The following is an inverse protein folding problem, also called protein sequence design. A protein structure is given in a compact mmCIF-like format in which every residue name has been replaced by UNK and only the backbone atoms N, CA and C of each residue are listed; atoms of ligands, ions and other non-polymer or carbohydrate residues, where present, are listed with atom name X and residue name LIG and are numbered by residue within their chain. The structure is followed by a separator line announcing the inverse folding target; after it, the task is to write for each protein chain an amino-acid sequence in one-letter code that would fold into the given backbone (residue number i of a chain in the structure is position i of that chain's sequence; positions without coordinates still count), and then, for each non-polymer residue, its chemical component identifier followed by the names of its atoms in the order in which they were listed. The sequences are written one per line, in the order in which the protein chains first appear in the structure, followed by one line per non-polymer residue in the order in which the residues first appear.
data_IF_693171469538
#
_entry.id   IF_693171469538
#
_cell.length_a   1.000
_cell.length_b   1.000
_cell.length_c   1.000
_cell.angle_alpha   90.00
_cell.angle_beta   90.00
_cell.angle_gamma   90.00
#
_symmetry.space_group_name_H-M   'P 1'
#
loop_
_entity.id
_entity.type
_entity.pdbx_description
1 polymer ?
#
# COMPACT_ATOMS: atom_id res chain seq x y z
N UNK A 1 -14.68 -7.43 -6.76
CA UNK A 1 -13.73 -6.77 -7.05
C UNK A 1 -12.63 -7.24 -8.39
N UNK A 2 -12.52 -6.10 -9.36
CA UNK A 2 -12.11 -6.41 -10.76
C UNK A 2 -10.22 -6.69 -10.43
N UNK A 3 -9.90 -8.36 -11.20
CA UNK A 3 -8.90 -8.73 -10.92
C UNK A 3 -7.55 -7.95 -10.95
N UNK A 4 -7.75 -7.25 -12.37
CA UNK A 4 -6.84 -6.13 -12.29
C UNK A 4 -6.83 -5.31 -11.25
N UNK A 5 -7.38 -4.42 -10.69
CA UNK A 5 -7.57 -3.43 -9.19
C UNK A 5 -6.28 -4.76 -8.21
N UNK A 6 -6.91 -5.68 -7.78
CA UNK A 6 -6.69 -6.31 -6.76
C UNK A 6 -5.02 -6.72 -7.27
N UNK A 7 -4.46 -7.08 -8.09
CA UNK A 7 -3.56 -7.37 -8.74
C UNK A 7 -2.48 -5.95 -8.65
N UNK A 8 -2.85 -4.65 -9.39
CA UNK A 8 -2.04 -3.79 -9.09
C UNK A 8 -1.61 -3.51 -7.70
N UNK A 9 -2.61 -3.37 -6.30
CA UNK A 9 -2.64 -3.19 -4.92
C UNK A 9 -1.72 -4.15 -4.48
N UNK A 10 -1.63 -5.59 -4.72
CA UNK A 10 -0.70 -6.69 -4.06
C UNK A 10 0.49 -6.49 -4.63
N UNK A 11 1.17 -5.82 -6.17
CA UNK A 11 2.41 -5.43 -6.55
C UNK A 11 2.81 -4.07 -6.06
N UNK A 12 2.24 -3.00 -5.54
CA UNK A 12 2.10 -2.09 -4.74
C UNK A 12 3.21 -1.96 -3.23
N UNK A 13 2.04 -3.10 -2.79
CA UNK A 13 1.90 -3.57 -1.46
C UNK A 13 3.84 -4.31 -1.58
N UNK A 14 3.88 -5.21 -2.44
CA UNK A 14 5.13 -5.91 -2.34
C UNK A 14 6.12 -5.18 -2.59
N UNK A 15 5.90 -4.06 -3.40
CA UNK A 15 7.29 -3.13 -3.95
C UNK A 15 7.27 -2.12 -2.71
N UNK A 16 6.47 -1.60 -1.72
CA UNK A 16 6.85 -0.84 -0.68
C UNK A 16 7.41 -1.92 -0.03
N UNK A 17 7.53 -3.34 0.53
CA UNK A 17 8.34 -4.19 1.35
C UNK A 17 9.43 -4.29 0.79
N UNK A 18 9.77 -4.30 -0.16
CA UNK A 18 11.20 -4.75 -1.08
C UNK A 18 11.69 -3.68 -1.45
N UNK A 19 11.78 -2.14 -1.56
CA UNK A 19 12.13 -1.30 -2.26
C UNK A 19 13.09 -0.86 -1.00
N UNK A 20 14.12 0.27 -2.22
CA UNK A 20 14.87 0.83 -1.28
C UNK A 20 13.84 2.12 -0.44
N UNK A 21 14.49 2.40 0.77
CA UNK A 21 13.47 3.58 1.64
C UNK A 21 13.43 4.19 0.50
N UNK A 22 13.76 5.37 -0.16
CA UNK A 22 12.93 6.35 -0.62
C UNK A 22 12.12 5.74 -1.44
N UNK A 23 12.39 4.98 -2.30
CA UNK A 23 11.35 3.92 -3.31
C UNK A 23 10.48 3.75 -2.93
N UNK A 24 10.34 2.70 -1.28
CA UNK A 24 9.73 2.57 -0.58
C UNK A 24 8.55 3.64 -0.34
N UNK A 25 8.45 4.63 0.14
CA UNK A 25 7.88 6.32 0.36
C UNK A 25 7.20 6.43 -0.94
N UNK A 26 8.06 6.48 -1.79
CA UNK A 26 7.39 7.22 -3.12
C UNK A 26 6.00 6.09 -3.67
N UNK A 27 6.52 4.41 -3.51
CA UNK A 27 5.32 3.56 -3.45
C UNK A 27 3.72 3.59 -2.54
N UNK A 28 4.55 4.04 -1.38
CA UNK A 28 3.62 4.21 -0.43
C UNK A 28 2.25 5.20 -0.68
N UNK A 29 3.19 6.53 -1.07
CA UNK A 29 2.43 7.43 -1.57
C UNK A 29 1.39 7.12 -2.90
N UNK A 30 2.07 6.06 -3.69
CA UNK A 30 1.42 5.89 -5.02
C UNK A 30 0.10 4.57 -4.37
N UNK A 31 0.21 4.23 -3.35
CA UNK A 31 -0.54 3.28 -2.55
C UNK A 31 -1.91 4.18 -2.41
N UNK A 32 -1.39 4.74 -1.58
CA UNK A 32 -2.33 5.62 -0.41
C UNK A 32 -3.41 6.86 -2.06
N UNK A 33 -2.88 7.11 -2.73
CA UNK A 33 -3.82 7.74 -3.71
C UNK A 33 -4.27 6.82 -4.73
N UNK A 34 -4.26 5.70 -4.69
CA UNK A 34 -5.14 4.63 -5.83
C UNK A 34 -5.98 4.29 -4.43
N UNK A 35 -5.81 4.21 -3.06
CA UNK A 35 -7.42 3.79 -2.20
C UNK A 35 -7.89 4.70 -2.54
N UNK A 36 -7.65 5.80 -2.38
CA UNK A 36 -7.96 7.48 -2.31
C UNK A 36 -9.10 7.16 -3.69
N UNK A 37 -8.60 7.17 -4.81
CA UNK A 37 -9.52 6.69 -6.08
C UNK A 37 -10.07 5.64 -6.47
N UNK A 38 -10.05 4.41 -5.19
CA UNK A 38 -10.89 3.83 -5.42
C UNK A 38 -12.74 3.94 -4.17
N UNK A 39 -12.01 5.23 -3.81
CA UNK A 39 -12.61 5.36 -2.56
C UNK A 39 -13.74 6.54 -3.59
N UNK A 40 -13.55 7.18 -4.78
CA UNK A 40 -14.39 8.09 -5.30
C UNK A 40 -14.87 7.65 -6.31
N UNK A 41 -14.41 6.06 -6.52
CA UNK A 41 -15.93 5.67 -7.47
C UNK A 41 -16.96 4.94 -6.83
N UNK A 42 -16.83 5.02 -5.29
CA UNK A 42 -17.84 4.34 -4.50
C UNK A 42 -18.13 3.09 -4.85
N UNK A 43 -17.44 2.54 -5.60
CA UNK A 43 -17.23 0.73 -5.84
C UNK A 43 -16.84 -0.10 -4.91
N UNK A 44 -16.67 0.36 -3.47
CA UNK A 44 -16.15 -0.63 -2.50
C UNK A 44 -16.47 -0.43 -1.07
N UNK A 45 -16.96 -1.05 -0.44
CA UNK A 45 -17.09 -0.50 0.84
C UNK A 45 -16.04 0.12 1.64
N UNK A 46 -16.57 1.48 2.82
CA UNK A 46 -15.44 1.81 3.76
C UNK A 46 -14.51 0.39 4.46
N UNK A 47 -15.59 -0.08 4.97
CA UNK A 47 -14.30 -1.36 5.99
C UNK A 47 -13.39 -1.62 4.89
N UNK A 48 -13.76 -2.17 3.69
CA UNK A 48 -12.55 -3.04 2.59
C UNK A 48 -11.17 -1.64 2.34
N UNK A 49 -11.79 -0.26 2.20
CA UNK A 49 -10.65 0.70 1.60
C UNK A 49 -9.92 1.15 3.19
N UNK A 50 -10.36 0.86 4.27
CA UNK A 50 -9.54 1.19 5.72
C UNK A 50 -8.84 -0.39 5.89
N UNK A 51 -9.41 -1.16 5.55
CA UNK A 51 -7.96 -2.81 5.42
C UNK A 51 -7.14 -2.77 4.58
N UNK A 52 -7.57 -1.88 3.21
CA UNK A 52 -6.23 -1.86 2.18
C UNK A 52 -5.47 -0.49 2.82
N UNK A 53 -5.91 0.27 3.63
CA UNK A 53 -4.82 1.01 4.16
C UNK A 53 -4.22 1.24 5.42
N UNK A 54 -4.86 0.07 5.94
CA UNK A 54 -3.83 -0.58 6.88
C UNK A 54 -2.77 -1.29 6.73
N UNK A 55 -3.10 -2.45 5.48
CA UNK A 55 -1.95 -3.33 5.08
C UNK A 55 -1.05 -2.60 4.20
N UNK A 56 -1.54 -1.11 3.77
CA UNK A 56 -0.27 0.07 3.39
C UNK A 56 0.42 -0.20 4.22
N UNK A 57 -0.16 0.65 5.67
CA UNK A 57 0.91 1.01 6.36
C UNK A 57 1.28 0.08 7.16
N UNK A 58 1.16 -1.32 6.87
CA UNK A 58 1.80 -2.21 7.82
C UNK A 58 3.18 -2.96 7.08
N UNK A 59 2.98 -2.78 5.71
CA UNK A 59 3.89 -3.04 4.23
C UNK A 59 4.89 -1.87 4.80
N UNK A 60 4.67 -0.48 4.93
CA UNK A 60 5.48 0.36 5.17
C UNK A 60 6.44 0.52 6.36
N UNK A 61 5.89 0.14 7.45
CA UNK A 61 6.11 0.25 8.71
C UNK A 61 7.07 -1.46 9.18
N UNK A 62 6.45 -2.35 8.39
CA UNK A 62 7.62 -3.31 8.40
C UNK A 62 9.28 -3.26 7.57
N UNK A 63 9.20 -2.39 6.26
CA UNK A 63 10.17 -2.22 5.93
C UNK A 63 11.01 -0.87 6.76
N UNK A 64 10.36 -0.14 7.15
CA UNK A 64 10.99 0.91 8.48
C UNK A 64 11.79 0.37 9.69
N UNK A 65 11.01 -0.77 10.28
CA UNK A 65 11.41 -1.78 10.76
C UNK A 65 12.30 -2.63 10.54
N UNK A 66 12.45 -2.82 9.70
CA UNK A 66 13.62 -3.81 8.99
C UNK A 66 15.04 -2.94 8.92
N UNK A 67 14.53 -1.49 8.40
CA UNK A 67 16.10 -0.47 8.23
C UNK A 67 16.49 -0.95 10.11
N UNK A 68 15.96 -0.58 11.22
CA UNK A 68 16.19 -0.03 12.28
C UNK A 68 17.30 -0.94 13.15
N UNK A 69 16.47 -2.49 12.39
CA UNK A 69 17.25 -3.65 13.08
C UNK A 69 18.63 -3.65 12.79
N UNK A 70 19.08 -2.65 11.66
CA UNK A 70 20.59 -2.56 10.28
C UNK A 70 21.43 -1.87 11.16
N UNK A 71 20.86 -0.91 12.19
CA UNK A 71 21.70 -0.03 12.40
C UNK A 71 22.56 -0.07 13.99
#
# INVERSE_FOLDING_TARGET
MNRTTAHQLLLLLRRIRYSDPDRAFAQFMRFTGYVDALQDTGAYEAETLRRLDQLGLNAFAQRRGRNLVRE
#
